data_IF_095908915614
#
_entry.id   IF_095908915614
#
_cell.length_a   1.000
_cell.length_b   1.000
_cell.length_c   1.000
_cell.angle_alpha   90.00
_cell.angle_beta   90.00
_cell.angle_gamma   90.00
#
_symmetry.space_group_name_H-M   'P 1'
#
loop_
_entity.id
_entity.type
_entity.pdbx_description
1 polymer ?
#
# COMPACT_ATOMS: atom_id res chain seq x y z
N UNK A 1 -0.82 -61.84 -46.47
CA UNK A 1 -0.74 -60.11 -46.53
C UNK A 1 -1.54 -59.88 -45.43
N UNK A 2 -0.96 -59.34 -44.02
CA UNK A 2 -2.01 -58.89 -42.85
C UNK A 2 -1.27 -57.82 -43.16
N UNK A 3 -2.38 -56.30 -43.17
CA UNK A 3 -1.89 -54.81 -43.28
C UNK A 3 -1.64 -54.70 -41.84
N UNK A 4 -0.68 -53.60 -41.57
CA UNK A 4 -0.52 -53.37 -39.82
C UNK A 4 -1.78 -51.67 -40.36
N UNK A 5 -2.43 -51.73 -39.75
CA UNK A 5 -2.76 -50.04 -39.74
C UNK A 5 -2.01 -49.58 -38.62
N UNK A 6 -0.81 -48.91 -38.88
CA UNK A 6 -0.46 -48.08 -37.78
C UNK A 6 -1.28 -46.38 -37.21
N UNK A 7 -2.24 -46.73 -36.59
CA UNK A 7 -3.23 -45.63 -35.65
C UNK A 7 -1.94 -44.65 -34.94
N UNK A 8 -1.47 -43.45 -35.91
CA UNK A 8 -0.62 -42.76 -35.23
C UNK A 8 -1.62 -41.54 -34.44
N UNK A 9 -1.38 -41.82 -32.57
CA UNK A 9 -2.15 -41.03 -31.80
C UNK A 9 -1.60 -39.83 -31.99
N UNK A 10 -2.21 -38.42 -32.09
CA UNK A 10 -1.94 -37.28 -31.98
C UNK A 10 -2.26 -36.32 -30.42
N UNK A 11 -1.08 -36.85 -29.86
CA UNK A 11 -1.28 -35.89 -28.58
C UNK A 11 -1.74 -34.39 -28.53
N UNK A 12 -2.66 -33.54 -28.37
CA UNK A 12 -2.67 -32.40 -28.74
C UNK A 12 -2.70 -32.11 -26.91
N UNK A 13 -0.96 -31.47 -26.46
CA UNK A 13 -1.13 -30.99 -25.88
C UNK A 13 -1.74 -29.64 -25.83
N UNK A 14 -2.97 -29.41 -24.87
CA UNK A 14 -3.65 -28.26 -24.42
C UNK A 14 -2.77 -27.66 -23.17
N UNK A 15 -1.90 -26.45 -23.73
CA UNK A 15 -1.49 -25.49 -22.91
C UNK A 15 -2.66 -24.59 -22.27
N UNK A 16 -2.84 -25.07 -21.06
CA UNK A 16 -3.85 -24.63 -19.96
C UNK A 16 -2.94 -23.04 -19.52
N UNK A 17 -3.13 -22.15 -20.00
CA UNK A 17 -2.37 -20.84 -19.72
C UNK A 17 -3.49 -21.04 -18.08
N UNK A 18 -2.37 -21.39 -16.89
CA UNK A 18 -2.73 -20.84 -15.72
C UNK A 18 -1.85 -19.19 -15.34
N UNK A 19 -2.97 -18.30 -14.95
CA UNK A 19 -2.62 -17.21 -14.30
C UNK A 19 -2.69 -17.10 -12.90
N UNK A 20 -1.38 -16.64 -12.52
CA UNK A 20 -1.46 -16.77 -11.11
C UNK A 20 -2.02 -15.85 -10.04
N UNK A 21 -2.54 -16.07 -8.95
CA UNK A 21 -3.23 -14.91 -8.23
C UNK A 21 -2.24 -15.02 -7.09
N UNK A 22 -2.46 -13.59 -6.11
CA UNK A 22 -1.84 -13.44 -4.90
C UNK A 22 -2.53 -14.42 -3.80
N UNK A 23 -0.86 -14.21 -3.35
CA UNK A 23 -1.01 -14.73 -2.16
C UNK A 23 -0.97 -14.31 -0.73
N UNK A 24 -1.74 -14.29 0.02
CA UNK A 24 -1.78 -13.71 1.55
C UNK A 24 -0.79 -14.67 2.25
N UNK A 25 -0.04 -14.33 3.42
CA UNK A 25 0.01 -15.05 4.55
C UNK A 25 0.59 -14.02 5.63
N UNK A 26 -0.41 -14.05 6.84
CA UNK A 26 0.07 -13.56 7.99
C UNK A 26 0.53 -14.74 9.22
N UNK A 27 0.89 -15.55 8.78
CA UNK A 27 1.16 -16.83 9.76
C UNK A 27 2.58 -16.57 10.33
N UNK A 28 3.14 -16.88 11.24
CA UNK A 28 4.28 -16.90 11.37
C UNK A 28 5.55 -17.25 10.90
N UNK A 29 6.71 -16.16 10.31
CA UNK A 29 7.17 -15.03 10.85
C UNK A 29 5.87 -13.74 10.29
N UNK A 30 5.34 -14.39 9.65
CA UNK A 30 4.57 -12.98 8.60
C UNK A 30 3.03 -12.38 9.88
N UNK A 31 3.70 -12.65 11.18
CA UNK A 31 2.37 -12.26 11.75
C UNK A 31 3.08 -10.76 12.41
N UNK A 32 4.74 -10.72 12.47
CA UNK A 32 5.35 -9.93 13.06
C UNK A 32 5.94 -8.71 12.43
N UNK A 33 4.90 -7.38 12.63
CA UNK A 33 5.67 -6.19 11.98
C UNK A 33 6.71 -5.96 11.85
N UNK A 34 7.84 -6.71 13.08
CA UNK A 34 9.18 -6.42 12.88
C UNK A 34 9.81 -6.87 12.21
N UNK A 35 9.74 -8.14 11.84
CA UNK A 35 10.50 -8.84 11.16
C UNK A 35 9.98 -8.87 9.83
N UNK A 36 8.53 -8.39 9.41
CA UNK A 36 8.34 -8.20 8.04
C UNK A 36 9.38 -6.66 7.69
N UNK A 37 9.49 -5.83 8.31
CA UNK A 37 10.27 -4.82 8.24
C UNK A 37 11.74 -5.10 7.59
N UNK A 38 12.49 -6.14 8.82
CA UNK A 38 14.19 -6.28 8.87
C UNK A 38 14.08 -7.47 7.89
N UNK A 39 13.33 -8.08 7.02
CA UNK A 39 13.53 -8.89 6.49
C UNK A 39 12.50 -9.19 5.14
N UNK A 40 11.66 -8.17 5.02
CA UNK A 40 10.98 -8.13 3.67
C UNK A 40 11.19 -6.57 3.33
N UNK A 41 11.06 -5.27 4.39
CA UNK A 41 11.39 -4.46 3.39
C UNK A 41 12.15 -3.45 2.96
N UNK A 42 13.58 -4.03 3.78
CA UNK A 42 14.35 -3.24 3.85
C UNK A 42 16.05 -3.52 2.61
N UNK A 43 16.27 -3.20 1.76
CA UNK A 43 17.29 -3.42 1.32
C UNK A 43 18.44 -4.02 1.94
N UNK A 44 19.34 -4.60 1.47
CA UNK A 44 20.46 -5.12 1.82
C UNK A 44 21.45 -3.38 2.06
N UNK A 45 22.00 -3.17 3.20
CA UNK A 45 22.63 -2.22 3.99
C UNK A 45 21.77 -1.06 5.27
N UNK A 46 20.81 -1.30 5.26
CA UNK A 46 19.51 -0.29 6.25
C UNK A 46 19.48 -1.14 6.91
N UNK A 47 19.69 -1.19 8.05
CA UNK A 47 18.98 -1.25 9.22
C UNK A 47 18.03 -0.45 10.32
N UNK A 48 16.97 -1.48 10.59
CA UNK A 48 15.82 -0.22 11.17
C UNK A 48 15.88 -0.75 12.61
N UNK A 49 15.10 0.26 13.46
CA UNK A 49 15.02 0.11 14.70
C UNK A 49 13.90 0.66 15.01
N UNK A 50 13.47 0.15 16.64
CA UNK A 50 12.03 1.30 16.93
C UNK A 50 10.68 0.91 16.21
N UNK A 51 10.62 -0.11 16.07
CA UNK A 51 9.42 -0.86 14.98
C UNK A 51 8.33 -0.68 15.97
N UNK A 52 7.06 -0.04 15.19
CA UNK A 52 5.90 0.05 16.05
C UNK A 52 4.84 -0.31 15.06
N UNK A 53 3.93 -1.05 15.69
CA UNK A 53 2.07 -1.10 14.56
C UNK A 53 1.58 -0.58 15.35
N UNK A 54 0.00 -0.03 15.06
CA UNK A 54 -0.49 0.50 15.40
C UNK A 54 -1.65 0.04 14.74
N UNK A 55 -2.89 -1.19 14.68
CA UNK A 55 -3.79 -1.83 13.98
C UNK A 55 -4.17 -3.07 14.76
N UNK A 56 -4.83 -3.68 14.18
CA UNK A 56 -5.62 -5.04 14.38
C UNK A 56 -4.55 -5.86 13.76
N UNK A 57 -3.97 -7.28 14.19
CA UNK A 57 -2.89 -8.03 14.10
C UNK A 57 -3.50 -8.59 12.28
N UNK A 58 -4.94 -8.58 11.96
CA UNK A 58 -5.37 -9.05 10.17
C UNK A 58 -5.01 -8.18 9.94
N UNK A 59 -4.46 -6.53 9.82
CA UNK A 59 -4.43 -5.97 8.58
C UNK A 59 -3.25 -6.02 8.31
N UNK A 60 -2.18 -6.53 8.84
CA UNK A 60 -1.10 -6.57 8.33
C UNK A 60 0.17 -7.31 7.70
N UNK A 61 0.39 -8.19 7.19
CA UNK A 61 1.05 -9.36 6.87
C UNK A 61 1.91 -9.27 5.42
N UNK A 62 2.26 -10.63 4.94
CA UNK A 62 3.47 -10.46 3.97
C UNK A 62 2.44 -10.81 2.36
N UNK A 63 2.64 -10.42 1.07
CA UNK A 63 2.30 -10.58 0.15
C UNK A 63 3.57 -11.34 -0.99
N UNK A 64 2.57 -12.61 -1.78
CA UNK A 64 3.68 -12.83 -2.94
C UNK A 64 2.40 -13.10 -4.22
N UNK A 65 2.85 -12.02 -5.13
CA UNK A 65 2.27 -11.61 -6.42
C UNK A 65 3.63 -12.02 -7.52
N UNK A 66 4.17 -13.44 -7.78
CA UNK A 66 4.88 -13.28 -8.36
C UNK A 66 4.05 -13.99 -10.01
N UNK A 67 4.30 -13.32 -10.96
CA UNK A 67 3.46 -14.07 -12.00
C UNK A 67 2.18 -13.36 -12.14
N UNK A 68 2.13 -12.43 -11.33
CA UNK A 68 0.39 -11.37 -11.73
C UNK A 68 0.92 -10.16 -12.13
N UNK A 69 -0.22 -9.10 -12.50
CA UNK A 69 -0.82 -8.22 -13.18
C UNK A 69 0.27 -6.81 -12.31
N UNK A 70 -0.04 -7.11 -10.59
CA UNK A 70 0.58 -6.18 -9.51
C UNK A 70 1.67 -5.25 -9.77
N UNK A 71 2.88 -5.80 -10.64
CA UNK A 71 3.89 -5.36 -10.93
C UNK A 71 4.90 -5.41 -9.36
N UNK A 72 4.70 -6.13 -8.36
CA UNK A 72 5.44 -6.26 -7.22
C UNK A 72 5.84 -7.60 -7.41
N UNK A 73 6.76 -8.11 -6.87
CA UNK A 73 7.05 -9.79 -6.71
C UNK A 73 6.57 -10.22 -5.24
N UNK A 74 6.76 -9.17 -4.83
CA UNK A 74 6.55 -9.97 -2.91
C UNK A 74 6.48 -8.49 -1.71
N UNK A 75 6.02 -8.67 -1.00
CA UNK A 75 6.44 -7.16 0.39
C UNK A 75 5.12 -7.34 1.44
N UNK A 76 5.38 -6.44 1.72
CA UNK A 76 4.53 -6.38 3.08
C UNK A 76 3.43 -5.83 2.63
N UNK A 77 1.90 -6.23 2.98
CA UNK A 77 0.31 -5.90 2.91
C UNK A 77 -0.16 -5.48 3.81
N UNK A 78 -0.62 -4.50 3.68
CA UNK A 78 -1.24 -3.60 4.98
C UNK A 78 -3.08 -3.60 4.52
N UNK A 79 -4.05 -3.25 5.06
CA UNK A 79 -5.34 -3.03 4.58
C UNK A 79 -6.40 -2.52 5.34
N UNK A 80 -7.22 -2.14 5.48
CA UNK A 80 -8.48 -1.39 6.07
C UNK A 80 -9.62 -2.44 7.07
N UNK A 81 -9.26 -3.76 5.98
CA UNK A 81 -9.86 -4.88 6.83
C UNK A 81 -9.02 -6.08 6.89
N UNK A 82 -9.60 -7.07 6.81
CA UNK A 82 -8.67 -8.87 6.93
C UNK A 82 -7.77 -8.71 5.60
N UNK A 83 -6.81 -8.59 5.42
CA UNK A 83 -5.78 -8.82 4.06
C UNK A 83 -6.09 -10.38 3.63
N UNK A 84 -6.22 -11.51 4.03
CA UNK A 84 -6.88 -12.83 3.85
C UNK A 84 -7.84 -12.25 2.63
N UNK A 85 -8.61 -11.46 2.35
CA UNK A 85 -9.68 -11.17 1.73
C UNK A 85 -9.23 -10.90 0.43
N UNK A 86 -7.92 -10.53 0.40
CA UNK A 86 -7.37 -10.18 -0.83
C UNK A 86 -6.43 -11.24 -1.66
N UNK A 87 -6.34 -12.23 -0.91
CA UNK A 87 -6.21 -13.75 -1.74
C UNK A 87 -7.45 -14.32 -2.51
N UNK A 88 -7.75 -14.32 -3.97
CA UNK A 88 -8.66 -14.62 -4.46
C UNK A 88 -9.36 -15.95 -4.26
N UNK A 89 -8.20 -16.90 -3.11
CA UNK A 89 -8.81 -18.10 -3.52
C UNK A 89 -8.86 -18.54 -1.62
N UNK A 90 -8.93 -17.02 -0.93
CA UNK A 90 -9.70 -17.57 0.38
C UNK A 90 -11.05 -17.74 0.74
N UNK A 91 -11.27 -18.73 1.49
CA UNK A 91 -12.75 -19.05 1.66
C UNK A 91 -13.16 -19.06 3.41
N UNK A 92 -12.29 -18.04 4.00
CA UNK A 92 -12.75 -17.51 5.45
C UNK A 92 -13.98 -16.47 5.21
N UNK A 93 -14.56 -16.34 5.69
CA UNK A 93 -14.65 -15.00 6.60
C UNK A 93 -13.85 -13.84 6.78
N UNK A 94 -14.18 -12.55 5.98
CA UNK A 94 -13.21 -11.60 6.86
C UNK A 94 -13.85 -10.97 7.89
N UNK A 95 -13.38 -10.15 8.73
CA UNK A 95 -13.85 -9.23 9.70
C UNK A 95 -13.10 -7.67 9.58
N UNK A 96 -13.94 -7.30 10.08
CA UNK A 96 -13.47 -5.56 10.14
C UNK A 96 -12.36 -5.51 11.60
N UNK A 97 -11.35 -4.64 11.43
CA UNK A 97 -10.99 -4.60 12.87
C UNK A 97 -11.48 -3.79 13.63
N UNK A 98 -11.11 -3.73 15.13
CA UNK A 98 -11.77 -2.58 15.86
C UNK A 98 -11.10 -0.82 15.57
N UNK A 99 -12.19 -0.08 15.65
CA UNK A 99 -12.10 1.18 15.22
C UNK A 99 -11.28 1.85 16.13
N UNK A 100 -9.95 1.77 16.68
CA UNK A 100 -10.19 2.23 17.83
C UNK A 100 -8.42 3.18 17.79
N UNK A 101 -7.66 2.94 16.45
CA UNK A 101 -6.53 3.78 16.18
C UNK A 101 -6.84 5.50 15.52
N UNK A 102 -6.35 6.29 15.47
CA UNK A 102 -6.51 7.67 14.74
C UNK A 102 -5.20 8.18 13.86
N UNK A 103 -5.39 8.79 13.21
CA UNK A 103 -4.22 9.21 12.69
C UNK A 103 -4.76 10.76 12.18
N UNK A 104 -4.62 11.73 12.59
CA UNK A 104 -5.10 13.03 12.57
C UNK A 104 -4.09 13.70 11.35
N UNK A 105 -3.01 13.27 10.89
CA UNK A 105 -2.22 13.43 9.62
C UNK A 105 -2.72 12.62 8.25
N UNK A 106 -3.37 11.47 8.16
CA UNK A 106 -3.70 10.99 7.07
C UNK A 106 -5.10 11.74 6.80
N UNK A 107 -6.24 11.84 8.26
CA UNK A 107 -7.25 12.88 8.12
C UNK A 107 -6.99 14.09 7.05
N UNK A 108 -5.91 14.59 7.35
CA UNK A 108 -5.98 15.98 6.70
C UNK A 108 -4.93 15.60 5.60
N UNK A 109 -4.56 14.62 5.14
CA UNK A 109 -4.24 13.73 3.80
C UNK A 109 -5.36 13.65 2.87
N UNK A 110 -6.04 12.82 3.62
CA UNK A 110 -7.49 12.86 2.92
C UNK A 110 -8.47 13.74 2.81
N UNK A 111 -8.22 15.09 3.04
CA UNK A 111 -8.95 16.55 2.95
C UNK A 111 -8.58 17.76 2.08
N UNK A 112 -7.25 16.90 2.55
CA UNK A 112 -6.56 17.74 0.93
C UNK A 112 -6.71 17.42 -0.35
N UNK A 113 -7.11 16.30 -0.68
CA UNK A 113 -7.22 16.22 -1.78
C UNK A 113 -8.14 16.61 -2.72
N UNK A 114 -9.52 16.68 -2.20
CA UNK A 114 -10.94 17.71 -2.80
C UNK A 114 -10.55 18.75 -3.18
N UNK A 115 -10.01 19.60 -2.69
CA UNK A 115 -9.44 21.09 -3.31
C UNK A 115 -9.06 21.02 -4.39
N UNK A 116 -8.07 20.22 -4.52
CA UNK A 116 -6.68 19.99 -5.46
C UNK A 116 -7.64 19.33 -6.80
N UNK A 117 -8.18 18.58 -7.00
CA UNK A 117 -8.88 18.15 -7.75
C UNK A 117 -10.23 18.98 -8.56
N UNK A 118 -10.71 20.10 -8.08
CA UNK A 118 -11.64 20.63 -8.10
C UNK A 118 -13.08 20.19 -7.43
N UNK A 119 -13.11 19.60 -6.83
CA UNK A 119 -14.08 18.96 -5.60
C UNK A 119 -14.13 19.63 -4.23
N UNK A 120 -15.76 19.49 -3.76
CA UNK A 120 -15.49 20.19 -2.36
C UNK A 120 -16.60 18.85 -1.22
N UNK A 121 -16.06 17.62 -1.41
CA UNK A 121 -16.88 16.62 -0.84
C UNK A 121 -15.71 17.04 0.39
N UNK A 122 -16.28 16.40 1.46
CA UNK A 122 -15.39 16.41 2.73
C UNK A 122 -15.38 15.31 3.62
N UNK A 123 -14.30 14.83 3.95
CA UNK A 123 -13.56 13.27 4.52
C UNK A 123 -13.96 13.94 6.09
N UNK A 124 -15.11 13.50 6.63
CA UNK A 124 -15.50 13.81 8.14
C UNK A 124 -14.68 12.97 9.23
N UNK A 125 -14.29 11.60 9.06
CA UNK A 125 -13.36 10.49 9.75
C UNK A 125 -12.65 9.62 8.55
N UNK A 126 -11.60 9.05 9.62
CA UNK A 126 -10.63 7.96 9.06
C UNK A 126 -11.05 6.44 9.62
N UNK A 127 -11.02 5.85 9.72
CA UNK A 127 -11.30 4.48 10.02
C UNK A 127 -10.46 3.27 9.82
N UNK A 128 -10.52 2.64 10.66
CA UNK A 128 -9.84 1.45 10.79
C UNK A 128 -8.52 1.33 10.22
N UNK A 129 -7.50 2.54 10.91
CA UNK A 129 -6.40 2.52 10.48
C UNK A 129 -5.30 1.38 11.19
N UNK A 130 -4.28 1.30 10.09
CA UNK A 130 -3.11 0.47 10.29
C UNK A 130 -2.01 1.53 10.04
N UNK A 131 -1.14 1.12 10.92
CA UNK A 131 0.17 2.21 11.21
C UNK A 131 1.36 1.21 11.18
N UNK A 132 2.61 1.20 10.18
CA UNK A 132 3.88 0.73 10.56
C UNK A 132 5.00 1.62 10.68
N UNK A 133 5.17 1.84 11.78
CA UNK A 133 6.78 2.96 11.92
C UNK A 133 7.83 2.36 12.54
N UNK A 134 8.94 3.05 11.79
CA UNK A 134 10.01 2.51 12.18
C UNK A 134 11.39 3.68 11.59
N UNK A 135 12.38 3.36 12.76
CA UNK A 135 13.81 3.86 12.53
C UNK A 135 14.17 3.72 11.56
N UNK A 136 15.29 4.30 10.56
CA UNK A 136 16.15 3.65 9.96
C UNK A 136 17.71 4.72 9.53
N UNK A 137 18.62 3.92 9.13
CA UNK A 137 19.70 4.54 8.99
C UNK A 137 20.19 4.17 7.64
N UNK A 138 20.33 5.28 6.81
CA UNK A 138 20.33 5.24 5.20
C UNK A 138 22.36 5.03 4.90
N UNK A 139 22.37 3.83 3.82
CA UNK A 139 24.05 4.11 3.56
C UNK A 139 24.17 4.79 2.15
N UNK A 140 23.02 5.36 1.75
CA UNK A 140 23.17 6.42 0.74
C UNK A 140 22.32 7.32 1.11
N UNK A 141 22.88 8.16 -0.45
CA UNK A 141 22.04 9.14 -0.48
C UNK A 141 20.51 9.82 -1.10
N UNK A 142 20.32 8.57 -0.96
CA UNK A 142 18.84 8.65 -1.29
C UNK A 142 18.14 7.10 -0.94
N UNK A 143 16.40 7.16 -0.64
CA UNK A 143 16.12 6.18 -0.28
C UNK A 143 14.69 6.23 -1.48
N UNK A 144 14.35 4.56 -1.86
CA UNK A 144 13.11 4.38 -3.14
C UNK A 144 12.35 3.54 -2.19
N UNK A 145 10.85 3.68 -1.83
CA UNK A 145 10.17 2.45 -1.82
C UNK A 145 9.12 2.36 -3.37
N UNK A 146 8.75 1.15 -3.50
CA UNK A 146 7.37 1.34 -4.20
C UNK A 146 6.03 0.65 -3.49
N UNK A 147 5.22 1.36 -3.73
CA UNK A 147 4.19 0.67 -3.43
C UNK A 147 2.52 0.73 -4.73
N UNK A 148 2.06 -0.07 -4.13
CA UNK A 148 0.65 0.02 -4.52
C UNK A 148 -0.65 0.53 -4.17
N UNK A 149 -1.50 1.26 -4.45
CA UNK A 149 -2.54 1.13 -3.81
C UNK A 149 -3.69 0.62 -4.12
N UNK A 150 -4.82 0.32 -3.39
CA UNK A 150 -6.34 -0.40 -3.83
C UNK A 150 -7.15 -0.29 -3.41
N UNK A 151 -8.51 -0.21 -3.58
CA UNK A 151 -9.57 -0.33 -2.70
C UNK A 151 -10.63 -0.53 -3.22
N UNK A 152 -11.91 -1.20 -2.44
CA UNK A 152 -13.32 -2.05 -2.55
C UNK A 152 -13.57 -0.73 -3.26
N UNK A 153 -13.56 0.64 -3.06
CA UNK A 153 -14.75 1.67 -2.92
C UNK A 153 -14.55 2.15 -4.21
N UNK A 154 -13.67 1.54 -5.42
CA UNK A 154 -13.87 2.18 -6.72
C UNK A 154 -14.79 0.47 -7.05
N UNK A 155 -15.89 1.15 -8.23
CA UNK A 155 -16.35 2.21 -8.38
C UNK A 155 -17.07 2.88 -8.52
N UNK A 156 -17.64 3.05 -6.96
CA UNK A 156 -18.70 3.66 -6.11
C UNK A 156 -18.49 4.94 -5.66
N UNK A 157 -17.58 5.48 -5.14
CA UNK A 157 -16.96 6.30 -3.90
C UNK A 157 -16.30 7.42 -4.47
N UNK A 158 -16.04 7.37 -5.31
CA UNK A 158 -14.96 8.19 -5.80
C UNK A 158 -15.56 9.62 -5.82
N UNK A 159 -14.56 10.72 -5.62
CA UNK A 159 -15.08 11.97 -5.10
C UNK A 159 -16.35 12.18 -3.87
N UNK A 160 -16.70 11.06 -2.59
CA UNK A 160 -17.61 11.28 -2.00
C UNK A 160 -16.24 10.94 -0.66
N UNK A 161 -17.68 11.47 0.37
CA UNK A 161 -16.75 11.21 1.76
C UNK A 161 -15.76 9.94 1.89
N UNK A 162 -16.15 8.84 1.34
CA UNK A 162 -15.38 7.31 1.61
C UNK A 162 -14.70 7.74 0.48
N UNK A 163 -13.62 8.47 0.82
CA UNK A 163 -12.19 8.85 0.28
C UNK A 163 -11.11 7.97 0.97
N UNK A 164 -10.58 6.83 0.70
CA UNK A 164 -9.82 6.21 1.24
C UNK A 164 -8.16 6.74 1.11
N UNK A 165 -7.46 6.74 1.97
CA UNK A 165 -6.22 7.30 1.98
C UNK A 165 -4.95 6.66 2.68
N UNK A 166 -3.93 6.67 1.80
CA UNK A 166 -2.16 6.45 1.73
C UNK A 166 -1.49 7.82 2.01
N UNK A 167 -1.04 7.23 3.25
CA UNK A 167 0.35 8.50 3.53
C UNK A 167 1.63 7.41 4.12
N UNK A 168 2.45 7.95 3.33
CA UNK A 168 4.01 7.43 3.26
C UNK A 168 4.61 9.08 4.12
N UNK A 169 4.79 8.57 5.54
CA UNK A 169 5.55 10.02 6.00
C UNK A 169 6.83 9.74 6.31
N UNK A 170 7.57 11.05 6.33
CA UNK A 170 9.09 10.96 6.11
C UNK A 170 9.73 12.28 7.19
N UNK A 171 10.48 11.53 8.12
CA UNK A 171 11.21 12.80 8.71
C UNK A 171 12.67 12.90 9.62
N UNK A 172 13.57 13.86 9.47
CA UNK A 172 14.83 13.78 9.34
C UNK A 172 15.93 14.88 9.51
N UNK A 173 17.08 14.64 8.93
CA UNK A 173 17.65 15.73 9.03
C UNK A 173 17.38 16.47 7.46
N UNK A 174 17.16 17.28 7.39
CA UNK A 174 16.82 18.13 6.09
C UNK A 174 15.47 18.14 5.74
N UNK A 175 14.60 17.57 6.54
CA UNK A 175 13.18 17.57 6.01
C UNK A 175 12.42 18.33 7.14
N UNK A 176 11.40 18.91 6.39
CA UNK A 176 10.02 19.81 7.03
C UNK A 176 9.18 19.74 6.50
N UNK A 177 8.33 19.54 7.20
CA UNK A 177 7.06 19.33 6.56
C UNK A 177 5.48 19.61 8.08
N UNK A 178 4.22 19.49 7.26
CA UNK A 178 3.32 19.81 8.54
C UNK A 178 2.62 18.46 9.18
N UNK A 179 3.26 17.33 8.81
CA UNK A 179 2.53 16.15 9.77
C UNK A 179 3.61 16.13 10.67
N UNK A 180 3.10 15.04 11.82
CA UNK A 180 4.03 14.60 12.82
C UNK A 180 4.63 13.96 12.62
N UNK A 181 5.69 14.02 13.38
CA UNK A 181 6.94 13.35 13.76
C UNK A 181 7.96 13.25 14.95
N UNK A 182 7.94 11.91 15.61
CA UNK A 182 8.49 11.82 16.97
C UNK A 182 9.78 12.65 17.37
N UNK A 183 9.45 13.00 18.71
CA UNK A 183 10.46 13.99 19.33
C UNK A 183 11.86 13.06 18.95
N UNK A 184 12.87 14.19 18.80
CA UNK A 184 13.96 14.29 18.44
C UNK A 184 14.72 13.73 19.42
N UNK A 185 13.93 14.41 20.97
CA UNK A 185 14.98 14.06 22.45
C UNK A 185 13.42 13.81 22.93
N UNK A 186 13.12 12.81 23.96
CA UNK A 186 12.59 12.34 24.67
C UNK A 186 11.55 13.96 25.62
N UNK A 187 10.50 14.02 25.29
CA UNK A 187 9.95 15.10 26.02
C UNK A 187 10.02 16.37 24.93
N UNK A 188 10.59 16.52 23.79
CA UNK A 188 10.88 17.86 23.16
C UNK A 188 10.08 17.03 21.56
N UNK A 189 9.35 18.08 21.60
CA UNK A 189 8.52 17.80 20.26
C UNK A 189 9.94 18.21 19.36
N UNK A 190 9.87 17.64 18.02
CA UNK A 190 9.72 17.90 16.45
C UNK A 190 9.41 18.77 16.23
N UNK A 191 10.64 20.09 15.79
CA UNK A 191 9.82 21.23 14.77
C UNK A 191 9.50 21.44 13.65
N UNK A 192 10.65 20.58 13.18
CA UNK A 192 10.16 20.59 11.70
C UNK A 192 9.39 18.90 10.95
N UNK A 193 8.48 18.33 11.85
CA UNK A 193 7.68 17.57 11.72
C UNK A 193 8.36 16.36 10.38
N UNK A 194 7.17 15.30 9.44
CA UNK A 194 7.48 14.86 8.01
C UNK A 194 6.81 15.35 7.00
N UNK A 195 7.37 15.09 5.83
CA UNK A 195 6.38 15.45 4.54
C UNK A 195 5.94 13.85 4.31
N UNK A 196 4.66 14.26 3.29
CA UNK A 196 4.01 12.64 2.59
C UNK A 196 4.83 12.94 1.54
N UNK A 197 5.32 11.38 1.15
CA UNK A 197 5.70 10.91 -0.23
C UNK A 197 5.14 10.76 -0.44
N UNK A 198 4.11 9.93 -0.54
CA UNK A 198 2.87 9.04 -1.10
C UNK A 198 2.05 10.26 -1.94
N UNK A 199 2.50 10.24 -3.16
CA UNK A 199 2.08 11.50 -3.80
C UNK A 199 1.96 10.55 -5.69
N UNK A 200 0.70 11.33 -6.11
CA UNK A 200 1.13 10.95 -7.69
C UNK A 200 1.97 11.64 -8.31
N UNK A 201 2.40 10.73 -9.26
CA UNK A 201 3.81 10.83 -9.66
C UNK A 201 3.94 11.79 -10.59
N UNK A 202 4.46 12.87 -10.84
CA UNK A 202 4.61 13.72 -11.69
C UNK A 202 3.39 14.76 -11.40
N UNK A 203 2.61 14.93 -10.46
CA UNK A 203 1.94 15.79 -9.71
C UNK A 203 2.67 17.14 -9.47
N UNK A 204 2.17 18.55 -10.03
CA UNK A 204 2.46 19.67 -9.08
C UNK A 204 0.85 20.49 -8.96
N UNK A 205 0.54 21.10 -7.93
CA UNK A 205 0.89 20.62 -6.57
C UNK A 205 0.81 19.15 -6.42
N UNK A 206 1.76 18.86 -5.41
CA UNK A 206 1.79 17.45 -5.04
C UNK A 206 0.47 17.03 -4.63
N UNK A 207 -0.23 15.77 -5.16
CA UNK A 207 -1.24 15.32 -4.92
C UNK A 207 -1.23 14.00 -4.26
N UNK A 208 -1.70 14.04 -3.13
CA UNK A 208 -1.99 12.63 -2.37
C UNK A 208 -2.49 11.67 -2.98
N UNK A 209 -1.97 10.10 -2.18
CA UNK A 209 -2.89 8.96 -2.62
C UNK A 209 -3.99 8.84 -1.97
N UNK A 210 -5.32 8.94 -2.55
CA UNK A 210 -6.54 8.68 -2.35
C UNK A 210 -7.85 8.00 -3.83
N UNK A 211 -8.75 7.63 -3.67
CA UNK A 211 -9.18 6.91 -4.26
C UNK A 211 -9.53 8.06 -5.34
N UNK A 212 -10.17 8.78 -4.78
CA UNK A 212 -10.30 10.15 -6.05
C UNK A 212 -9.11 11.14 -6.57
N UNK A 213 -7.98 10.48 -6.52
CA UNK A 213 -6.57 11.10 -7.14
C UNK A 213 -6.29 10.50 -8.48
N UNK A 214 -6.68 9.36 -8.51
CA UNK A 214 -6.30 8.36 -9.52
C UNK A 214 -7.72 7.26 -9.78
N UNK A 215 -8.32 7.43 -10.75
CA UNK A 215 -9.64 7.19 -11.07
C UNK A 215 -9.78 6.86 -12.48
N UNK A 216 -11.34 5.85 -13.01
CA UNK A 216 -11.36 6.01 -14.28
C UNK A 216 -13.02 6.05 -14.70
N UNK A 217 -13.70 6.56 -13.55
CA UNK A 217 -15.11 7.02 -13.37
C UNK A 217 -15.35 8.20 -13.45
N UNK A 218 -14.15 9.46 -13.25
CA UNK A 218 -14.03 10.61 -12.54
C UNK A 218 -13.13 10.83 -13.11
N UNK A 219 -12.48 10.70 -14.47
CA UNK A 219 -10.82 10.39 -15.22
C UNK A 219 -10.24 11.33 -14.27
N UNK A 220 -8.94 10.85 -13.57
CA UNK A 220 -8.30 11.47 -12.96
C UNK A 220 -6.83 10.52 -12.85
N UNK A 221 -5.51 11.05 -13.68
CA UNK A 221 -4.47 10.16 -13.25
C UNK A 221 -4.78 8.60 -13.90
N UNK A 222 -5.84 8.34 -14.90
CA UNK A 222 -6.13 7.44 -15.24
C UNK A 222 -5.21 6.22 -15.71
N UNK A 223 -3.97 7.37 -16.51
CA UNK A 223 -3.14 6.10 -17.01
C UNK A 223 -2.51 5.29 -15.65
N UNK A 224 -2.60 5.44 -14.54
CA UNK A 224 -2.04 5.40 -13.50
C UNK A 224 -3.08 4.30 -12.29
N UNK A 225 -4.07 4.36 -12.90
CA UNK A 225 -5.31 3.57 -12.61
C UNK A 225 -5.35 2.00 -13.53
N UNK A 226 -5.78 0.51 -12.62
CA UNK A 226 -5.85 -0.67 -13.03
C UNK A 226 -7.21 -0.90 -12.53
N UNK A 227 -7.82 -1.63 -13.43
CA UNK A 227 -9.79 -1.91 -13.47
C UNK A 227 -9.40 -3.91 -12.73
N UNK A 228 -9.93 -3.91 -11.69
CA UNK A 228 -9.66 -5.50 -10.73
C UNK A 228 -11.06 -5.84 -10.64
N UNK A 229 -12.19 -4.99 -10.71
CA UNK A 229 -13.70 -5.28 -10.69
C UNK A 229 -13.59 -6.78 -11.13
N UNK A 230 -12.93 -7.51 -12.07
CA UNK A 230 -13.15 -9.15 -11.86
C UNK A 230 -12.75 -9.46 -10.85
N UNK A 231 -11.62 -9.05 -9.72
CA UNK A 231 -11.48 -9.97 -8.73
C UNK A 231 -10.51 -11.41 -8.57
N UNK A 232 -10.22 -11.47 -10.27
CA UNK A 232 -9.66 -12.62 -10.44
C UNK A 232 -8.38 -12.89 -10.09
N UNK A 233 -7.45 -11.98 -9.61
CA UNK A 233 -5.92 -12.28 -9.33
C UNK A 233 -5.75 -11.19 -8.56
N UNK A 234 -6.85 -10.54 -7.43
CA UNK A 234 -6.46 -10.17 -6.43
C UNK A 234 -8.00 -9.86 -5.61
N UNK A 235 -8.59 -10.40 -4.64
CA UNK A 235 -9.50 -10.39 -4.33
C UNK A 235 -10.06 -8.65 -3.35
N UNK A 236 -11.17 -8.54 -2.81
CA UNK A 236 -11.50 -7.01 -2.07
C UNK A 236 -10.97 -5.93 -2.63
N UNK A 237 -10.17 -5.40 -3.82
CA UNK A 237 -9.77 -4.50 -4.42
C UNK A 237 -10.19 -4.07 -5.80
N UNK A 238 -11.17 -3.28 -5.79
CA UNK A 238 -12.20 -3.32 -6.70
C UNK A 238 -11.05 -2.33 -8.03
N UNK A 239 -10.28 -1.72 -7.55
CA UNK A 239 -9.26 -1.02 -8.46
C UNK A 239 -8.10 -0.57 -7.59
N UNK A 240 -7.10 -0.75 -8.34
CA UNK A 240 -6.12 -0.78 -7.71
C UNK A 240 -4.80 0.66 -8.54
N UNK A 241 -3.49 0.77 -7.98
CA UNK A 241 -2.55 2.09 -8.64
C UNK A 241 -1.69 0.66 -9.69
N UNK A 242 -0.89 1.36 -10.77
CA UNK A 242 0.12 0.67 -11.44
C UNK A 242 1.27 1.48 -10.00
N UNK A 243 2.56 0.39 -10.36
CA UNK A 243 3.71 0.52 -9.18
C UNK A 243 4.00 1.93 -9.22
N UNK A 244 3.87 2.73 -8.01
CA UNK A 244 4.41 3.84 -7.73
C UNK A 244 5.89 3.51 -6.75
N UNK A 245 6.87 4.62 -7.08
CA UNK A 245 7.82 4.86 -6.09
C UNK A 245 8.06 6.61 -5.27
N UNK A 246 7.86 6.28 -4.08
CA UNK A 246 8.31 6.82 -3.49
C UNK A 246 9.64 7.40 -3.02
N UNK A 247 10.36 8.72 -3.44
CA UNK A 247 11.59 9.26 -3.63
C UNK A 247 11.78 10.39 -2.47
N UNK A 248 13.25 9.92 -1.90
CA UNK A 248 14.00 11.44 -0.92
C UNK A 248 15.32 11.39 -0.96
N UNK A 249 15.67 12.09 -1.06
CA UNK A 249 17.09 12.45 -0.63
C UNK A 249 17.63 12.36 0.84
N UNK A 250 18.51 11.84 1.24
CA UNK A 250 18.68 11.60 2.49
C UNK A 250 20.11 12.02 2.61
N UNK A 251 20.69 12.14 3.77
CA UNK A 251 21.93 11.76 4.42
C UNK A 251 22.48 10.81 5.36
N UNK A 252 23.46 10.04 4.08
CA UNK A 252 24.16 8.78 4.58
C UNK A 252 24.49 9.11 6.48
N UNK A 253 24.12 7.93 6.89
CA UNK A 253 24.66 7.82 8.43
C UNK A 253 23.98 8.67 9.12
N UNK A 254 22.65 9.52 8.91
CA UNK A 254 22.20 10.10 9.58
C UNK A 254 20.39 9.35 10.09
N UNK A 255 20.16 9.33 11.39
CA UNK A 255 18.25 9.02 11.52
C UNK A 255 17.20 9.50 10.46
N UNK A 256 16.70 8.52 10.16
CA UNK A 256 15.80 8.89 9.62
C UNK A 256 14.34 7.92 10.23
N UNK A 257 13.02 8.49 10.29
CA UNK A 257 12.19 8.34 10.47
C UNK A 257 10.66 7.52 9.61
N UNK A 258 10.60 6.09 9.52
CA UNK A 258 9.01 6.53 8.31
C UNK A 258 8.31 5.45 9.56
N UNK A 259 7.11 6.17 9.01
CA UNK A 259 5.31 6.22 9.18
C UNK A 259 4.75 5.45 8.03
N UNK A 260 4.33 4.48 7.53
CA UNK A 260 3.26 3.98 6.86
C UNK A 260 1.81 3.91 7.32
N UNK A 261 0.56 4.68 6.61
CA UNK A 261 -0.20 4.67 7.31
C UNK A 261 -1.46 4.68 6.73
N UNK A 262 -2.82 3.48 6.62
CA UNK A 262 -3.50 3.66 5.63
C UNK A 262 -5.03 3.75 6.23
N UNK A 263 -6.30 3.75 5.73
CA UNK A 263 -7.07 4.41 6.67
C UNK A 263 -8.63 4.49 5.61
N UNK A 264 -9.75 4.09 5.96
CA UNK A 264 -10.86 4.14 5.23
C UNK A 264 -11.44 5.28 5.16
N UNK A 265 -11.89 6.33 4.47
CA UNK A 265 -12.57 7.40 4.70
C UNK A 265 -14.12 7.35 4.68
N UNK A 266 -14.78 8.30 5.64
CA UNK A 266 -15.86 8.10 5.64
C UNK A 266 -16.74 9.97 6.31
#
# INVERSE_FOLDING_TARGET
>A
MKKINNILFFLLLFCQSSLAQITIDKTTPYDSPTWLVNNILLGGGVVASNHSYQGDSMQIGFFNAINTSLGLDSGIVMATGDIDLLDPNFTGFGANPPNTVMDTDLLVVANSVPPLIGQTFLVSSINDVAILEFDFIPTSDTVKFRYVFGSQEYFGFENTQYNDVFGFFLSGPGISGPYYAPPITPGIPNPFGSINLAIVPNSNPPLPITISSINSVTPINQQYFVDNSSLTFIGDADGYTTVFTAVSEVQCGQSYHIRLAIADGS
#
